data_IF_035899873007
#
_entry.id   IF_035899873007
#
_cell.length_a   1.000
_cell.length_b   1.000
_cell.length_c   1.000
_cell.angle_alpha   90.00
_cell.angle_beta   90.00
_cell.angle_gamma   90.00
#
_symmetry.space_group_name_H-M   'P 1'
#
loop_
_entity.id
_entity.type
_entity.pdbx_description
1 polymer ?
#
# COMPACT_ATOMS: atom_id res chain seq x y z
N UNK A 1 9.59 11.24 -23.33
CA UNK A 1 9.42 11.34 -24.16
C UNK A 1 10.34 12.83 -24.54
N UNK A 2 10.23 13.67 -23.68
CA UNK A 2 11.21 14.98 -23.36
C UNK A 2 12.63 14.55 -22.72
N UNK A 3 12.51 14.39 -21.87
CA UNK A 3 13.73 14.56 -20.83
C UNK A 3 15.21 13.59 -21.80
N UNK A 4 14.75 12.28 -22.56
CA UNK A 4 16.09 11.64 -23.39
C UNK A 4 16.61 12.36 -24.21
N UNK A 5 15.74 13.09 -25.55
CA UNK A 5 16.01 13.37 -26.17
C UNK A 5 16.99 14.73 -25.87
N UNK A 6 16.28 15.27 -25.08
CA UNK A 6 17.08 16.46 -24.29
C UNK A 6 18.30 16.30 -23.80
N UNK A 7 18.74 15.32 -22.93
CA UNK A 7 20.10 14.85 -22.57
C UNK A 7 20.98 14.26 -23.72
N UNK A 8 20.39 13.38 -24.68
CA UNK A 8 21.16 13.31 -25.66
C UNK A 8 21.82 14.26 -26.80
N UNK A 9 20.78 15.30 -26.62
CA UNK A 9 21.51 16.61 -27.54
C UNK A 9 22.65 17.45 -26.93
N UNK A 10 22.35 17.73 -25.09
CA UNK A 10 23.08 18.19 -24.45
C UNK A 10 24.69 17.87 -24.39
N UNK A 11 24.78 16.64 -24.61
CA UNK A 11 25.77 15.51 -24.80
C UNK A 11 26.31 15.47 -25.96
N UNK A 12 26.17 16.00 -26.86
CA UNK A 12 26.56 16.32 -28.38
C UNK A 12 25.96 14.74 -28.98
N UNK A 13 25.29 13.96 -28.43
CA UNK A 13 25.25 12.16 -28.70
C UNK A 13 23.68 12.62 -30.21
N UNK A 14 23.27 11.57 -31.01
CA UNK A 14 22.58 11.80 -32.04
C UNK A 14 21.24 10.86 -31.52
N UNK A 15 20.25 10.55 -31.56
CA UNK A 15 19.09 10.12 -31.39
C UNK A 15 19.80 8.05 -31.64
N UNK A 16 20.59 8.06 -33.04
CA UNK A 16 20.92 6.81 -32.80
C UNK A 16 21.93 6.29 -32.43
N UNK A 17 22.77 7.12 -31.15
CA UNK A 17 23.60 6.72 -30.49
C UNK A 17 23.50 6.52 -29.18
N UNK A 18 22.34 6.37 -28.58
CA UNK A 18 21.91 6.04 -27.57
C UNK A 18 20.55 5.70 -27.51
N UNK A 19 19.95 4.57 -27.40
CA UNK A 19 19.17 3.33 -27.24
C UNK A 19 18.85 3.08 -25.73
N UNK A 20 17.58 3.97 -25.00
CA UNK A 20 17.47 3.41 -23.96
C UNK A 20 15.60 2.78 -23.70
N UNK A 21 15.34 1.91 -23.73
CA UNK A 21 14.17 1.60 -23.51
C UNK A 21 13.54 1.62 -22.55
N UNK A 22 11.84 1.50 -22.68
CA UNK A 22 11.29 2.10 -21.64
C UNK A 22 11.49 1.35 -20.25
N UNK A 23 11.39 0.00 -20.22
CA UNK A 23 11.69 -1.02 -19.21
C UNK A 23 12.76 -0.15 -18.38
N UNK A 24 14.46 0.06 -19.22
CA UNK A 24 15.37 0.93 -18.64
C UNK A 24 14.98 2.07 -18.32
N UNK A 25 14.39 2.99 -18.41
CA UNK A 25 14.00 4.17 -17.59
C UNK A 25 12.52 4.06 -16.72
N UNK A 26 11.89 3.48 -16.75
CA UNK A 26 10.98 2.58 -15.57
C UNK A 26 12.24 2.14 -14.66
N UNK A 27 12.99 1.13 -14.94
CA UNK A 27 14.13 1.34 -13.66
C UNK A 27 14.80 2.13 -12.89
N UNK A 28 14.86 3.44 -13.91
CA UNK A 28 15.41 4.67 -13.41
C UNK A 28 14.90 5.51 -12.25
N UNK A 29 13.19 5.63 -13.08
CA UNK A 29 12.04 6.17 -11.80
C UNK A 29 11.69 5.43 -10.47
N UNK A 30 11.89 4.28 -10.50
CA UNK A 30 11.37 3.18 -10.00
C UNK A 30 12.78 3.10 -8.73
N UNK A 31 14.06 2.98 -9.35
CA UNK A 31 14.89 2.36 -8.59
C UNK A 31 16.13 3.64 -7.84
N UNK A 32 16.10 4.52 -8.94
CA UNK A 32 16.82 5.07 -8.83
C UNK A 32 16.68 6.31 -8.38
N UNK A 33 15.02 6.83 -8.30
CA UNK A 33 14.61 8.40 -8.05
C UNK A 33 13.29 8.20 -7.22
N UNK A 34 12.77 9.30 -6.15
CA UNK A 34 11.85 9.39 -5.70
C UNK A 34 11.53 10.87 -5.25
N UNK A 35 10.83 10.89 -5.65
CA UNK A 35 10.27 12.58 -6.04
C UNK A 35 9.02 12.75 -6.98
N UNK A 36 8.08 13.69 -6.52
CA UNK A 36 7.00 14.06 -7.54
C UNK A 36 7.30 14.50 -8.97
N UNK A 37 8.39 15.34 -9.17
CA UNK A 37 8.63 15.54 -10.32
C UNK A 37 9.84 15.11 -10.88
N UNK A 38 10.54 15.63 -11.58
CA UNK A 38 11.40 14.82 -12.92
C UNK A 38 12.80 15.41 -12.92
N UNK A 39 13.36 16.18 -11.75
CA UNK A 39 14.69 16.71 -12.06
C UNK A 39 15.41 15.67 -11.28
N UNK A 40 15.18 14.90 -10.42
CA UNK A 40 16.54 13.89 -10.17
C UNK A 40 16.36 13.02 -10.97
N UNK A 41 15.32 12.61 -12.02
CA UNK A 41 15.25 11.48 -13.12
C UNK A 41 16.01 11.99 -14.47
N UNK A 42 15.63 13.70 -14.41
CA UNK A 42 16.65 14.34 -15.56
C UNK A 42 17.96 14.19 -15.68
N UNK A 43 18.29 13.93 -14.24
CA UNK A 43 19.88 14.17 -13.61
C UNK A 43 20.51 12.59 -13.68
N UNK A 44 19.84 11.85 -13.30
CA UNK A 44 20.05 10.41 -13.90
C UNK A 44 20.01 10.17 -15.21
N UNK A 45 19.71 10.17 -16.01
CA UNK A 45 18.93 10.27 -17.41
C UNK A 45 20.25 10.68 -18.18
N UNK A 46 21.13 12.21 -17.25
CA UNK A 46 22.00 12.85 -17.76
C UNK A 46 23.43 11.77 -17.74
N UNK A 47 23.54 11.39 -15.96
CA UNK A 47 24.88 10.84 -15.68
C UNK A 47 24.64 9.59 -17.21
N UNK A 48 23.72 8.64 -17.05
CA UNK A 48 24.06 7.95 -18.23
C UNK A 48 23.87 7.94 -19.32
N UNK A 49 23.47 9.16 -20.01
CA UNK A 49 23.91 9.90 -21.65
C UNK A 49 25.26 10.22 -21.63
N UNK A 50 25.75 10.66 -20.62
CA UNK A 50 27.49 11.29 -20.43
C UNK A 50 28.16 10.12 -20.19
N UNK A 51 27.91 8.66 -19.76
CA UNK A 51 28.49 7.91 -19.71
C UNK A 51 28.96 7.18 -21.12
N UNK A 52 27.43 7.22 -21.85
CA UNK A 52 27.65 6.37 -23.17
C UNK A 52 27.76 7.64 -24.14
N UNK A 53 28.32 8.98 -23.79
CA UNK A 53 28.99 9.94 -24.69
C UNK A 53 30.77 9.65 -24.52
N UNK A 54 30.77 9.58 -23.51
CA UNK A 54 32.28 8.91 -23.21
C UNK A 54 33.09 7.63 -23.99
N UNK A 55 31.74 6.60 -23.56
CA UNK A 55 32.09 5.45 -24.54
C UNK A 55 31.94 5.51 -25.85
N UNK A 56 31.36 5.98 -26.52
CA UNK A 56 31.04 6.67 -28.09
C UNK A 56 32.51 7.53 -28.71
N UNK A 57 32.71 8.25 -27.49
CA UNK A 57 34.26 9.11 -27.88
C UNK A 57 35.39 8.05 -28.01
N UNK A 58 35.64 7.84 -26.92
CA UNK A 58 36.70 5.91 -26.70
C UNK A 58 36.71 5.05 -28.08
N UNK A 59 35.24 4.88 -28.35
CA UNK A 59 35.54 4.04 -29.40
C UNK A 59 35.78 4.80 -30.43
N UNK A 60 35.79 6.04 -31.15
CA UNK A 60 36.27 6.61 -32.09
C UNK A 60 37.67 6.20 -32.52
N UNK A 61 38.03 6.57 -31.07
CA UNK A 61 39.68 6.37 -30.83
C UNK A 61 40.21 4.74 -31.48
N UNK A 62 39.29 4.02 -31.68
CA UNK A 62 40.05 2.64 -31.93
C UNK A 62 39.88 1.92 -30.86
N UNK A 63 39.79 1.71 -29.87
CA UNK A 63 39.86 1.26 -28.24
C UNK A 63 38.55 0.25 -27.96
N UNK A 64 37.91 0.57 -28.70
CA UNK A 64 36.77 -0.32 -28.20
C UNK A 64 35.12 -0.36 -29.23
N UNK A 65 34.15 -1.43 -29.23
CA UNK A 65 33.09 -1.50 -30.47
C UNK A 65 32.05 -0.47 -29.19
N UNK A 66 31.10 0.46 -29.53
CA UNK A 66 30.40 0.78 -29.13
C UNK A 66 28.88 0.17 -29.44
N UNK A 67 28.42 0.15 -28.33
CA UNK A 67 27.11 -0.25 -28.35
C UNK A 67 25.72 0.97 -28.04
N UNK A 68 24.84 0.94 -28.45
CA UNK A 68 23.99 2.50 -28.21
C UNK A 68 22.90 1.92 -27.12
N UNK A 69 22.69 0.86 -27.50
CA UNK A 69 21.47 -0.24 -25.77
C UNK A 69 22.17 -0.13 -24.57
N UNK A 70 21.14 0.64 -24.17
CA UNK A 70 21.68 0.44 -22.57
C UNK A 70 20.97 -0.49 -21.65
N UNK A 71 21.68 -1.23 -21.23
CA UNK A 71 21.18 -2.84 -20.22
C UNK A 71 21.20 -2.69 -18.82
N UNK A 72 20.90 -3.17 -18.03
CA UNK A 72 20.33 -3.31 -16.69
C UNK A 72 21.66 -3.30 -16.11
N UNK A 73 23.19 -3.90 -16.69
CA UNK A 73 24.22 -3.98 -16.36
C UNK A 73 24.89 -2.74 -16.44
N UNK A 74 24.62 -1.54 -17.12
CA UNK A 74 24.81 -0.59 -17.52
C UNK A 74 24.20 0.84 -16.55
N UNK A 75 23.15 0.33 -15.99
CA UNK A 75 22.86 1.22 -14.72
C UNK A 75 23.80 0.75 -13.45
N UNK A 76 23.42 -0.60 -13.24
CA UNK A 76 24.39 -0.99 -12.35
C UNK A 76 25.63 -0.39 -12.08
N UNK A 77 26.35 -0.02 -13.17
CA UNK A 77 27.66 0.17 -13.79
C UNK A 77 27.73 1.68 -13.28
N UNK A 78 27.00 2.47 -14.24
CA UNK A 78 27.16 4.06 -13.84
C UNK A 78 26.31 4.84 -12.66
N UNK A 79 25.30 4.28 -12.20
CA UNK A 79 24.74 4.93 -11.22
C UNK A 79 24.65 3.84 -9.65
N UNK A 80 25.48 2.92 -9.99
CA UNK A 80 25.86 2.16 -9.15
C UNK A 80 24.70 1.70 -8.42
N UNK A 81 24.44 0.93 -7.45
CA UNK A 81 23.15 0.24 -6.13
C UNK A 81 21.80 0.72 -6.48
N UNK A 82 21.12 0.10 -6.86
CA UNK A 82 19.74 0.84 -6.82
C UNK A 82 18.95 1.28 -5.29
N UNK A 83 18.72 2.81 -5.16
CA UNK A 83 18.78 3.32 -4.03
C UNK A 83 17.17 3.10 -3.31
N UNK A 84 16.61 2.59 -4.20
CA UNK A 84 15.28 1.99 -3.54
C UNK A 84 14.59 0.83 -4.08
N UNK A 85 14.30 -0.01 -3.28
CA UNK A 85 13.75 -1.20 -3.55
C UNK A 85 12.38 -0.68 -4.10
N UNK A 86 11.81 -1.33 -4.71
CA UNK A 86 10.49 -1.64 -5.52
C UNK A 86 9.25 -2.18 -4.31
N UNK A 87 8.71 -1.08 -4.02
CA UNK A 87 7.73 -1.68 -3.23
C UNK A 87 6.75 -2.67 -3.65
N UNK A 88 6.73 -4.36 -3.37
CA UNK A 88 5.87 -5.15 -4.33
C UNK A 88 4.42 -5.68 -3.16
N UNK A 89 4.02 -5.92 -3.55
CA UNK A 89 2.63 -6.79 -2.55
C UNK A 89 3.01 -8.07 -2.22
N UNK A 90 3.12 -8.62 -0.93
CA UNK A 90 3.36 -9.63 -0.62
C UNK A 90 2.74 -10.96 -1.70
N UNK A 91 3.73 -11.83 -1.22
CA UNK A 91 3.35 -13.15 -2.48
C UNK A 91 2.45 -14.17 -1.57
N UNK A 92 2.26 -14.21 -0.42
CA UNK A 92 2.01 -15.34 0.66
C UNK A 92 0.94 -14.11 1.59
N UNK A 93 -0.31 -14.56 1.90
CA UNK A 93 -1.14 -13.56 2.84
C UNK A 93 -0.94 -14.32 4.46
N UNK A 94 -0.42 -13.45 5.07
CA UNK A 94 -0.28 -14.40 6.53
C UNK A 94 -1.50 -13.29 7.64
N UNK A 95 -2.25 -14.12 8.43
CA UNK A 95 -2.95 -13.89 9.57
C UNK A 95 -2.45 -12.87 10.23
N UNK A 96 -2.96 -11.27 10.56
CA UNK A 96 -2.97 -10.36 10.99
C UNK A 96 -2.12 -9.23 10.10
N UNK A 97 -1.53 -9.76 9.00
CA UNK A 97 -1.06 -8.78 8.03
C UNK A 97 -2.50 -7.96 7.18
N UNK A 98 -2.03 -6.27 6.62
CA UNK A 98 -3.06 -6.01 5.79
C UNK A 98 -2.13 -4.44 5.17
N UNK A 99 -2.69 -4.34 3.62
CA UNK A 99 -1.93 -3.48 3.23
C UNK A 99 -2.62 -2.94 3.05
N UNK A 100 -2.19 -1.19 3.55
CA UNK A 100 -2.83 -0.27 3.25
C UNK A 100 -1.97 0.82 2.19
N UNK A 101 -2.57 2.13 1.93
CA UNK A 101 -2.24 3.04 1.25
C UNK A 101 -1.69 3.87 1.82
N UNK A 102 -0.53 4.68 1.68
CA UNK A 102 0.51 5.76 1.78
C UNK A 102 0.55 6.68 0.97
N UNK A 103 0.01 8.23 1.12
CA UNK A 103 1.14 9.19 0.34
C UNK A 103 1.92 9.51 0.81
N UNK A 104 3.36 9.79 -0.19
CA UNK A 104 4.57 10.10 1.12
C UNK A 104 4.37 11.91 0.67
N UNK A 105 5.40 12.94 1.29
CA UNK A 105 5.59 14.04 1.27
C UNK A 105 6.26 14.53 0.22
N UNK A 106 7.21 13.90 -0.87
CA UNK A 106 7.29 13.73 -1.97
C UNK A 106 6.62 13.61 -3.06
N UNK A 107 4.99 13.36 -2.96
CA UNK A 107 4.26 13.65 -3.85
C UNK A 107 3.73 12.40 -4.27
N UNK A 108 4.36 10.98 -4.39
CA UNK A 108 4.21 9.81 -4.78
C UNK A 108 3.25 9.24 -3.53
N UNK A 109 2.64 7.79 -3.90
CA UNK A 109 1.80 7.22 -3.40
C UNK A 109 2.56 5.85 -3.51
N UNK A 110 2.44 5.04 -2.57
CA UNK A 110 2.91 3.60 -2.14
C UNK A 110 1.88 2.98 -1.57
N UNK A 111 2.38 0.97 -1.50
CA UNK A 111 2.18 0.68 0.13
C UNK A 111 2.19 0.57 1.25
N UNK A 112 1.61 0.38 1.86
CA UNK A 112 1.94 0.30 3.74
C UNK A 112 1.28 -1.06 4.33
N UNK A 113 2.34 -1.78 4.87
CA UNK A 113 1.85 -3.16 5.28
C UNK A 113 1.81 -2.59 7.02
N UNK A 114 0.55 -3.07 7.42
CA UNK A 114 0.28 -3.21 8.92
C UNK A 114 0.36 -4.91 9.56
N UNK A 115 1.32 -4.70 10.42
CA UNK A 115 1.42 -5.80 11.30
C UNK A 115 0.28 -6.49 12.44
N UNK A 116 -0.06 -7.64 12.93
CA UNK A 116 -0.30 -7.42 14.23
C UNK A 116 -0.61 -9.22 14.89
N UNK A 117 0.19 -8.91 15.69
CA UNK A 117 0.58 -10.02 16.60
C UNK A 117 0.03 -10.01 18.00
N UNK A 118 -0.21 -11.59 18.69
CA UNK A 118 -0.35 -11.65 20.08
C UNK A 118 0.79 -11.19 20.96
N UNK A 119 0.79 -10.91 22.23
CA UNK A 119 2.31 -11.09 22.95
C UNK A 119 1.05 -11.33 24.11
N UNK A 120 1.43 -12.29 24.54
CA UNK A 120 0.53 -13.33 25.62
C UNK A 120 1.70 -13.16 26.49
N UNK A 121 1.77 -13.48 28.52
CA UNK A 121 0.09 -12.56 28.78
C UNK A 121 -0.11 -11.44 28.58
N UNK A 122 -1.48 -11.00 28.88
CA UNK A 122 -1.51 -9.34 28.59
C UNK A 122 -2.86 -8.94 29.11
N UNK A 123 -2.64 -7.68 29.17
CA UNK A 123 -4.10 -7.10 29.75
C UNK A 123 -4.72 -6.66 28.61
N UNK A 124 -4.92 -6.60 27.68
CA UNK A 124 -5.59 -6.47 26.32
C UNK A 124 -5.25 -4.98 26.01
N UNK A 125 -4.26 -4.85 26.19
CA UNK A 125 -3.60 -3.58 25.39
C UNK A 125 -3.08 -3.13 24.30
N UNK A 126 -3.11 -2.55 23.58
CA UNK A 126 -2.59 -2.05 22.56
C UNK A 126 -0.61 -1.48 22.57
N UNK A 127 0.17 -2.14 21.75
CA UNK A 127 1.60 -1.57 21.89
C UNK A 127 1.44 -1.63 20.18
N UNK A 128 1.98 0.02 20.28
CA UNK A 128 2.65 0.50 18.42
C UNK A 128 3.75 0.67 18.06
N UNK A 129 3.93 0.42 17.21
CA UNK A 129 5.58 0.80 16.71
C UNK A 129 5.50 1.24 15.31
N UNK A 130 6.64 1.27 14.67
CA UNK A 130 6.84 2.01 13.34
C UNK A 130 6.96 3.45 12.85
N UNK A 131 7.63 4.33 13.66
CA UNK A 131 7.61 5.59 13.63
C UNK A 131 6.60 6.84 13.05
N UNK A 132 5.51 6.33 14.78
CA UNK A 132 4.19 6.89 14.30
C UNK A 132 3.64 7.89 14.84
N UNK A 133 2.89 9.03 14.01
CA UNK A 133 2.94 10.35 14.46
C UNK A 133 2.01 10.17 15.67
N UNK A 134 0.97 11.52 16.18
CA UNK A 134 0.25 11.25 16.97
C UNK A 134 -1.30 11.03 16.28
N UNK A 135 -1.63 11.38 15.02
CA UNK A 135 -2.90 11.30 14.26
C UNK A 135 -2.92 9.38 14.20
N UNK A 136 -1.92 8.98 13.27
CA UNK A 136 -1.95 7.52 13.09
C UNK A 136 -2.19 6.60 14.63
N UNK A 137 -1.51 6.97 15.68
CA UNK A 137 -1.64 5.92 16.70
C UNK A 137 -2.85 6.12 17.63
N UNK A 138 -3.50 7.86 17.17
CA UNK A 138 -5.20 7.48 17.84
C UNK A 138 -6.15 7.00 16.65
N UNK A 139 -5.74 6.44 15.57
CA UNK A 139 -6.01 6.22 14.45
C UNK A 139 -6.52 4.49 14.43
N UNK A 140 -5.00 3.99 15.23
CA UNK A 140 -5.18 2.72 15.44
C UNK A 140 -5.80 2.40 16.88
N UNK A 141 -6.01 3.07 17.99
CA UNK A 141 -6.39 3.07 19.16
C UNK A 141 -7.73 3.07 18.91
N UNK A 142 -8.69 4.15 18.11
CA UNK A 142 -9.70 3.81 17.55
C UNK A 142 -10.17 2.64 17.20
N UNK A 143 -9.22 2.05 16.27
CA UNK A 143 -9.55 0.90 15.39
C UNK A 143 -9.79 -0.37 16.35
N UNK A 144 -9.04 -0.44 17.05
CA UNK A 144 -8.80 -1.27 17.86
C UNK A 144 -10.25 -1.42 19.00
N UNK A 145 -10.24 -0.16 20.08
CA UNK A 145 -11.56 -0.11 20.52
C UNK A 145 -12.73 -0.33 19.71
N UNK A 146 -12.67 -0.54 18.36
CA UNK A 146 -14.20 -0.70 17.79
C UNK A 146 -14.13 -2.02 17.58
N UNK A 147 -12.99 -2.66 17.27
CA UNK A 147 -12.34 -4.28 17.34
C UNK A 147 -13.11 -4.68 18.47
N UNK A 148 -12.72 -4.25 19.90
CA UNK A 148 -13.22 -4.50 21.23
C UNK A 148 -14.74 -4.30 21.98
N UNK A 149 -15.00 -3.44 20.86
CA UNK A 149 -16.66 -3.07 20.70
C UNK A 149 -17.46 -3.92 20.23
N UNK A 150 -17.25 -4.37 19.00
CA UNK A 150 -18.05 -5.21 17.67
C UNK A 150 -17.22 -6.97 18.29
N UNK A 151 -16.49 -7.23 19.30
CA UNK A 151 -15.96 -8.81 19.41
C UNK A 151 -16.90 -9.55 19.08
N UNK A 152 -18.28 -9.47 20.23
CA UNK A 152 -18.97 -11.02 20.00
C UNK A 152 -19.42 -11.38 18.76
N UNK A 153 -20.25 -9.88 17.67
CA UNK A 153 -20.11 -9.95 16.19
C UNK A 153 -19.80 -9.68 15.54
N UNK A 154 -18.55 -10.30 15.82
CA UNK A 154 -17.09 -10.40 14.83
C UNK A 154 -16.65 -12.68 15.23
N UNK A 155 -17.36 -13.12 16.20
CA UNK A 155 -16.90 -13.73 16.85
C UNK A 155 -15.65 -14.25 17.59
N UNK A 156 -15.04 -13.27 18.15
CA UNK A 156 -13.63 -13.01 18.95
C UNK A 156 -14.32 -13.70 20.15
N UNK A 157 -15.32 -13.28 20.71
CA UNK A 157 -16.23 -13.57 22.32
C UNK A 157 -17.43 -14.51 21.80
N UNK A 158 -17.20 -15.35 22.56
CA UNK A 158 -18.20 -16.44 22.91
C UNK A 158 -19.55 -15.91 23.27
N UNK A 159 -19.46 -15.28 24.37
CA UNK A 159 -20.91 -14.21 24.52
C UNK A 159 -20.48 -13.08 24.34
N UNK A 160 -21.80 -11.99 25.09
CA UNK A 160 -22.17 -10.68 24.76
C UNK A 160 -21.06 -10.10 26.18
N UNK A 161 -21.42 -10.80 27.03
CA UNK A 161 -20.53 -10.27 28.39
C UNK A 161 -19.52 -10.97 28.98
N UNK A 162 -18.53 -11.83 27.78
CA UNK A 162 -17.44 -12.78 27.73
C UNK A 162 -16.68 -11.13 27.47
N UNK A 163 -15.20 -11.42 28.50
CA UNK A 163 -14.02 -10.54 28.62
C UNK A 163 -13.49 -10.97 27.34
N UNK A 164 -12.72 -9.57 26.65
CA UNK A 164 -12.61 -9.66 25.55
C UNK A 164 -11.13 -10.17 26.04
N UNK A 165 -10.28 -11.09 25.22
CA UNK A 165 -8.95 -12.13 24.84
C UNK A 165 -7.60 -11.02 25.57
N UNK A 166 -6.83 -11.70 26.60
CA UNK A 166 -6.18 -11.17 27.57
C UNK A 166 -4.81 -10.84 27.36
N UNK A 167 -5.13 -11.41 25.60
CA UNK A 167 -3.37 -11.26 24.96
C UNK A 167 -2.88 -9.30 25.04
N UNK A 168 -2.30 -8.81 24.70
CA UNK A 168 -1.73 -7.29 24.37
C UNK A 168 -1.96 -7.77 22.83
N UNK A 169 -1.90 -6.83 22.29
CA UNK A 169 -1.58 -6.72 20.37
C UNK A 169 -0.83 -5.85 20.30
N UNK A 170 0.45 -6.17 19.71
CA UNK A 170 1.42 -5.08 18.84
C UNK A 170 0.95 -5.24 17.38
N UNK A 171 0.76 -4.06 17.32
CA UNK A 171 0.69 -3.60 15.98
C UNK A 171 1.98 -2.64 15.16
N UNK A 172 2.30 -3.18 14.65
CA UNK A 172 3.70 -2.97 13.64
C UNK A 172 3.25 -2.25 12.32
N UNK A 173 4.06 -0.96 11.68
CA UNK A 173 4.62 -0.79 10.88
C UNK A 173 5.69 -0.93 10.07
N UNK A 174 5.84 -1.64 9.20
CA UNK A 174 7.46 -1.32 8.93
C UNK A 174 8.10 -0.21 8.53
N UNK A 175 9.43 -0.43 8.22
CA UNK A 175 9.88 0.91 7.42
C UNK A 175 10.06 2.67 8.34
N UNK A 176 10.44 2.12 9.69
CA UNK A 176 10.38 2.83 11.04
C UNK A 176 11.38 4.17 10.22
N UNK A 177 12.32 3.84 9.14
CA UNK A 177 13.45 4.99 8.40
C UNK A 177 12.24 6.45 8.40
N UNK A 178 10.63 6.10 7.70
CA UNK A 178 10.11 6.89 7.58
C UNK A 178 8.90 7.28 7.96
N UNK A 179 8.68 8.67 8.84
CA UNK A 179 7.65 8.80 9.50
C UNK A 179 6.58 8.66 8.98
N UNK A 180 5.29 8.09 9.88
CA UNK A 180 4.00 7.96 9.01
C UNK A 180 2.86 9.03 10.06
N UNK A 181 2.06 9.70 9.16
CA UNK A 181 1.08 10.01 10.19
C UNK A 181 -0.54 10.62 9.38
N UNK A 182 -1.29 10.73 9.83
CA UNK A 182 -2.48 10.61 9.76
C UNK A 182 -3.72 9.14 9.78
N UNK A 183 -4.82 9.85 9.42
CA UNK A 183 -6.13 8.95 9.98
C UNK A 183 -6.44 7.79 8.64
N UNK A 184 -5.74 7.59 7.62
CA UNK A 184 -6.19 7.60 6.36
C UNK A 184 -5.85 5.66 6.48
N UNK A 185 -5.45 4.87 7.44
CA UNK A 185 -5.40 3.14 7.64
C UNK A 185 -6.12 3.16 8.64
N UNK A 186 -7.16 3.67 8.85
CA UNK A 186 -8.12 3.42 10.52
C UNK A 186 -8.58 1.97 9.45
N UNK A 187 -8.96 1.85 8.36
CA UNK A 187 -9.55 0.54 7.74
C UNK A 187 -8.71 -0.53 7.40
N UNK A 188 -7.61 -0.12 7.37
CA UNK A 188 -6.28 -1.21 7.49
C UNK A 188 -5.94 -1.76 8.38
N UNK A 189 -6.33 -0.64 9.59
CA UNK A 189 -6.29 -1.54 11.01
C UNK A 189 -7.22 -2.27 11.43
N UNK A 190 -8.19 -2.10 11.10
CA UNK A 190 -9.73 -3.14 11.77
C UNK A 190 -9.46 -4.07 10.75
N UNK A 191 -8.89 -4.04 9.68
CA UNK A 191 -8.63 -5.40 9.00
C UNK A 191 -7.57 -6.45 9.10
N UNK A 192 -6.41 -5.92 9.76
CA UNK A 192 -5.45 -6.28 10.12
C UNK A 192 -5.18 -6.75 11.50
N UNK A 193 -6.31 -5.98 12.60
CA UNK A 193 -6.71 -6.95 13.68
C UNK A 193 -7.87 -8.17 13.91
N UNK A 194 -9.07 -7.96 13.02
CA UNK A 194 -9.80 -9.21 12.41
C UNK A 194 -9.19 -10.31 11.85
N UNK A 195 -8.31 -10.07 11.00
CA UNK A 195 -7.87 -11.22 10.47
C UNK A 195 -6.88 -11.46 11.07
N UNK A 196 -5.94 -11.37 12.48
CA UNK A 196 -4.90 -11.88 13.39
C UNK A 196 -6.14 -12.42 14.54
N UNK A 197 -7.19 -12.28 14.91
CA UNK A 197 -8.29 -12.71 15.65
C UNK A 197 -8.96 -13.67 15.10
N UNK A 198 -9.69 -13.38 13.79
CA UNK A 198 -10.17 -14.57 13.62
C UNK A 198 -8.99 -15.72 12.53
N UNK A 199 -8.15 -15.68 12.72
CA UNK A 199 -6.57 -16.07 11.99
C UNK A 199 -6.94 -16.61 10.17
N UNK A 200 -7.57 -15.68 9.47
CA UNK A 200 -7.96 -15.53 8.42
C UNK A 200 -6.86 -14.82 8.22
N UNK A 201 -5.98 -15.13 6.47
CA UNK A 201 -5.37 -14.01 6.12
C UNK A 201 -5.74 -13.41 5.20
N UNK A 202 -5.36 -12.26 4.63
CA UNK A 202 -5.85 -11.50 3.58
C UNK A 202 -5.23 -11.65 2.10
N UNK A 203 -6.03 -11.56 1.13
CA UNK A 203 -5.53 -10.99 -0.22
C UNK A 203 -4.30 -10.51 -0.06
N UNK A 204 -3.54 -10.59 -0.73
CA UNK A 204 -1.92 -9.78 -0.84
C UNK A 204 -2.18 -8.92 -1.87
N UNK A 205 -3.03 -9.02 -2.55
CA UNK A 205 -3.37 -8.03 -3.93
C UNK A 205 -4.10 -7.53 -4.01
N UNK A 206 -4.56 -7.14 -2.19
CA UNK A 206 -5.60 -6.00 -2.08
C UNK A 206 -5.17 -5.01 -1.40
N UNK A 207 -5.33 -3.77 -1.39
CA UNK A 207 -5.06 -3.16 -0.44
C UNK A 207 -6.22 -1.85 -0.07
N UNK A 208 -6.36 -0.58 0.84
CA UNK A 208 -7.15 -0.03 0.95
C UNK A 208 -7.15 1.06 1.84
N UNK A 209 -7.79 1.85 2.09
CA UNK A 209 -7.05 3.65 2.33
C UNK A 209 -8.67 3.91 3.22
N UNK A 210 -8.94 4.59 4.20
CA UNK A 210 -9.91 5.57 4.71
C UNK A 210 -9.86 5.70 5.95
N UNK A 211 -10.22 6.88 6.65
CA UNK A 211 -10.72 7.21 7.84
C UNK A 211 -11.76 6.14 8.88
N UNK A 212 -11.58 6.04 9.88
CA UNK A 212 -13.03 5.59 10.53
C UNK A 212 -13.18 6.18 11.63
N UNK A 213 -14.62 6.40 11.75
CA UNK A 213 -15.71 6.84 13.19
C UNK A 213 -15.64 5.54 14.13
N UNK A 214 -16.14 5.74 15.68
CA UNK A 214 -16.73 4.92 16.38
C UNK A 214 -17.66 4.35 16.17
N UNK A 215 -18.73 4.74 14.87
CA UNK A 215 -19.74 4.19 14.71
C UNK A 215 -19.40 3.21 13.26
N UNK A 216 -18.35 3.46 13.51
CA UNK A 216 -18.12 2.12 12.10
C UNK A 216 -18.06 2.72 10.74
N UNK A 217 -18.34 3.95 10.78
CA UNK A 217 -18.51 4.98 8.91
C UNK A 217 -17.25 5.43 8.34
N UNK A 218 -16.66 4.82 7.33
CA UNK A 218 -15.64 5.27 6.21
C UNK A 218 -15.75 6.59 5.52
N UNK A 219 -14.98 7.30 6.18
CA UNK A 219 -14.54 8.77 5.69
C UNK A 219 -13.76 8.99 4.54
N UNK A 220 -13.77 9.89 3.73
CA UNK A 220 -13.30 9.90 2.65
C UNK A 220 -11.61 10.45 3.48
N UNK A 221 -10.88 10.29 2.39
CA UNK A 221 -9.11 10.30 2.35
C UNK A 221 -8.67 11.23 1.48
N UNK A 222 -7.56 11.99 1.58
CA UNK A 222 -6.75 12.41 0.52
C UNK A 222 -5.81 11.61 0.13
N UNK A 223 -5.39 12.40 -1.27
CA UNK A 223 -4.37 12.09 -2.33
C UNK A 223 -4.62 10.57 -2.87
N UNK A 224 -5.80 10.28 -3.28
CA UNK A 224 -6.60 9.42 -4.13
C UNK A 224 -5.56 8.93 -5.30
N UNK A 225 -5.71 9.59 -6.13
CA UNK A 225 -4.51 9.63 -7.59
C UNK A 225 -3.31 8.74 -7.00
N UNK A 226 -2.57 9.42 -6.36
CA UNK A 226 -1.00 9.13 -5.86
C UNK A 226 -1.28 7.76 -5.46
N UNK A 227 -2.01 7.28 -3.77
CA UNK A 227 -2.44 6.36 -3.78
C UNK A 227 -2.51 4.96 -4.56
N UNK A 228 -3.52 5.21 -5.58
CA UNK A 228 -4.01 4.20 -6.35
C UNK A 228 -2.88 4.27 -7.48
N UNK A 229 -2.06 5.34 -8.11
CA UNK A 229 -0.49 4.91 -8.71
C UNK A 229 0.36 4.07 -7.89
N UNK A 230 0.89 4.45 -6.85
CA UNK A 230 1.24 3.50 -6.06
C UNK A 230 1.41 2.33 -6.08
N UNK A 231 0.01 1.89 -5.18
CA UNK A 231 -0.25 0.69 -4.91
C UNK A 231 -0.55 -0.13 -6.79
N UNK A 232 -1.22 0.30 -7.85
CA UNK A 232 -1.14 -0.16 -8.49
C UNK A 232 0.52 -0.73 -8.93
N UNK A 233 1.49 0.14 -9.08
CA UNK A 233 2.81 -0.38 -9.34
C UNK A 233 3.36 -1.21 -8.43
N UNK A 234 2.92 -1.45 -7.37
CA UNK A 234 3.45 -2.62 -6.37
C UNK A 234 2.23 -3.70 -6.71
N UNK A 235 1.84 -4.09 -7.75
CA UNK A 235 1.00 -5.10 -7.67
C UNK A 235 -0.50 -5.46 -7.23
N UNK A 236 -1.05 -4.19 -6.30
CA UNK A 236 -2.42 -4.57 -6.28
C UNK A 236 -3.08 -4.37 -7.06
N UNK A 237 -4.23 -5.63 -7.14
CA UNK A 237 -5.43 -4.97 -8.26
C UNK A 237 -7.09 -4.85 -7.73
N UNK A 238 -6.90 -5.27 -6.42
CA UNK A 238 -8.56 -5.03 -5.81
C UNK A 238 -7.78 -4.04 -4.66
N UNK A 239 -8.67 -2.79 -5.37
CA UNK A 239 -8.94 -2.05 -3.56
C UNK A 239 -9.84 -1.37 -3.16
N UNK A 240 -9.82 -0.89 -1.67
CA UNK A 240 -11.23 -0.42 -1.05
C UNK A 240 -11.34 0.78 -0.86
N UNK A 241 -11.86 1.60 -1.18
CA UNK A 241 -11.85 3.23 -1.50
C UNK A 241 -13.06 3.31 -0.47
N UNK A 242 -12.99 4.43 0.30
CA UNK A 242 -14.44 5.16 0.86
C UNK A 242 -15.75 5.59 -0.28
N UNK A 243 -16.51 5.35 -0.42
CA UNK A 243 -17.15 5.92 -1.03
C UNK A 243 -17.64 7.60 -1.72
N UNK A 244 -16.98 8.17 -0.77
CA UNK A 244 -16.87 9.72 -1.30
C UNK A 244 -16.24 10.17 -1.86
N UNK A 245 -14.90 9.45 -1.89
CA UNK A 245 -13.84 9.42 -2.90
C UNK A 245 -13.93 9.01 -4.31
N UNK A 246 -15.13 8.71 -4.59
CA UNK A 246 -15.38 7.83 -6.10
C UNK A 246 -15.19 8.94 -6.97
N UNK A 247 -15.56 9.95 -6.74
CA UNK A 247 -15.80 11.45 -7.83
C UNK A 247 -13.91 11.33 -8.16
N UNK A 248 -13.23 11.82 -7.17
CA UNK A 248 -11.44 11.98 -7.50
C UNK A 248 -11.03 10.58 -7.72
N UNK A 249 -11.75 9.30 -7.42
CA UNK A 249 -10.81 8.51 -8.48
C UNK A 249 -11.30 8.19 -9.80
N UNK A 250 -12.48 8.46 -10.07
CA UNK A 250 -13.17 8.76 -11.46
C UNK A 250 -12.14 9.26 -12.11
N UNK A 251 -11.87 10.92 -12.00
CA UNK A 251 -11.42 12.23 -12.05
C UNK A 251 -10.09 12.21 -12.68
N UNK A 252 -9.46 11.81 -12.04
CA UNK A 252 -8.12 11.83 -11.87
C UNK A 252 -7.14 10.55 -11.74
N UNK A 253 -7.44 9.02 -11.84
CA UNK A 253 -6.78 8.42 -11.88
C UNK A 253 -7.26 8.03 -13.43
N UNK A 254 -5.74 7.67 -14.05
CA UNK A 254 -5.76 7.50 -15.37
C UNK A 254 -6.78 6.06 -15.93
N UNK A 255 -7.32 6.22 -17.44
CA UNK A 255 -8.20 5.15 -17.74
C UNK A 255 -7.39 3.77 -17.60
N UNK A 256 -5.85 3.75 -18.08
CA UNK A 256 -4.85 2.98 -18.30
C UNK A 256 -5.09 1.78 -16.80
N UNK A 257 -4.87 2.64 -15.96
CA UNK A 257 -4.83 2.08 -14.26
C UNK A 257 -5.82 1.76 -14.30
N UNK A 258 -7.15 2.41 -13.95
CA UNK A 258 -8.46 2.20 -13.85
C UNK A 258 -9.09 0.63 -14.49
N UNK A 259 -8.36 -0.11 -15.41
CA UNK A 259 -8.28 -0.68 -16.20
C UNK A 259 -8.31 -2.26 -15.58
N UNK A 260 -6.74 -2.00 -15.22
CA UNK A 260 -6.18 -3.23 -14.35
C UNK A 260 -6.64 -3.55 -12.50
N UNK A 261 -7.29 -2.64 -12.31
CA UNK A 261 -7.72 -2.42 -10.85
C UNK A 261 -9.49 -2.62 -10.38
N UNK A 262 -9.59 -4.00 -9.71
CA UNK A 262 -11.42 -3.67 -9.36
C UNK A 262 -11.45 -3.07 -7.93
N UNK A 263 -12.42 -1.69 -7.96
CA UNK A 263 -12.22 -0.65 -6.95
C UNK A 263 -13.66 -1.41 -6.48
N UNK A 264 -13.63 -1.62 -5.25
CA UNK A 264 -14.59 -1.82 -3.82
C UNK A 264 -14.97 -0.34 -3.04
N UNK A 265 -15.77 0.19 -3.38
CA UNK A 265 -16.57 1.61 -2.76
C UNK A 265 -17.32 1.32 -1.35
N UNK A 266 -17.06 1.86 0.11
CA UNK A 266 -17.31 1.41 0.95
C UNK A 266 -17.82 2.46 1.92
N UNK A 267 -18.93 2.65 2.63
CA UNK A 267 -19.32 3.63 3.47
C UNK A 267 -19.12 3.20 5.09
N UNK A 268 -19.29 1.87 5.43
CA UNK A 268 -19.03 1.44 6.80
C UNK A 268 -18.15 0.57 6.72
N UNK A 269 -17.68 0.12 7.71
CA UNK A 269 -16.42 -1.25 8.58
C UNK A 269 -16.56 -2.57 7.98
N UNK A 270 -18.71 -2.13 8.39
CA UNK A 270 -19.25 -3.90 7.95
C UNK A 270 -19.17 -3.78 6.00
N UNK A 271 -19.18 -2.89 5.22
CA UNK A 271 -19.20 -3.14 4.34
C UNK A 271 -17.59 -3.38 3.60
N UNK A 272 -16.34 -3.02 4.36
CA UNK A 272 -15.08 -3.35 4.44
C UNK A 272 -15.09 -4.70 4.57
N UNK A 273 -15.53 -4.99 5.65
CA UNK A 273 -15.16 -6.73 6.26
C UNK A 273 -15.81 -7.46 5.28
N UNK A 274 -17.23 -7.22 4.78
CA UNK A 274 -17.80 -8.36 4.01
C UNK A 274 -16.71 -8.16 2.29
N UNK A 275 -15.96 -7.19 2.26
CA UNK A 275 -15.14 -6.85 0.78
C UNK A 275 -13.74 -7.83 0.63
N UNK A 276 -13.35 -7.34 2.08
CA UNK A 276 -11.99 -8.47 2.33
C UNK A 276 -12.49 -9.96 2.42
N UNK A 277 -13.33 -10.09 3.24
CA UNK A 277 -13.51 -11.36 4.41
C UNK A 277 -14.52 -12.60 3.61
N UNK A 278 -15.15 -11.79 2.91
CA UNK A 278 -16.72 -12.73 2.21
C UNK A 278 -17.47 -13.16 2.92
N UNK A 279 -18.01 -14.77 2.03
CA UNK A 279 -18.14 -15.93 2.83
C UNK A 279 -17.15 -16.18 3.71
N UNK A 280 -15.74 -16.06 4.00
CA UNK A 280 -14.84 -16.68 5.05
C UNK A 280 -15.23 -15.88 6.03
N UNK A 281 -15.80 -15.19 6.41
CA UNK A 281 -16.26 -14.27 7.78
C UNK A 281 -17.49 -14.91 8.42
N UNK A 282 -18.61 -15.31 7.36
CA UNK A 282 -19.85 -15.94 7.96
C UNK A 282 -19.45 -17.44 8.00
N UNK A 283 -18.52 -18.32 7.35
CA UNK A 283 -17.91 -19.35 7.65
C UNK A 283 -17.28 -19.96 9.37
N UNK A 284 -16.06 -18.48 9.44
CA UNK A 284 -15.32 -18.71 10.50
C UNK A 284 -16.57 -18.66 11.70
N UNK A 285 -17.18 -17.29 11.65
CA UNK A 285 -18.16 -16.96 13.06
C UNK A 285 -19.57 -18.10 12.49
N UNK A 286 -19.89 -18.60 11.80
CA UNK A 286 -20.61 -19.78 11.97
C UNK A 286 -19.88 -21.49 12.30
N UNK A 287 -18.41 -21.60 12.17
CA UNK A 287 -18.10 -22.50 12.78
C UNK A 287 -17.55 -22.43 14.61
N UNK A 288 -17.65 -21.23 14.51
CA UNK A 288 -17.18 -21.08 16.18
C UNK A 288 -18.26 -21.05 17.27
N UNK A 289 -19.59 -20.82 16.56
CA UNK A 289 -20.96 -20.09 17.31
C UNK A 289 -22.22 -21.11 16.73
N UNK A 290 -22.16 -21.86 15.91
CA UNK A 290 -22.98 -22.78 15.26
C UNK A 290 -23.71 -21.96 14.38
N UNK A 291 -24.19 -22.64 12.49
CA UNK A 291 -24.65 -21.87 11.97
C UNK A 291 -25.56 -20.78 11.66
N UNK A 292 -26.55 -20.87 12.29
CA UNK A 292 -28.11 -20.09 12.42
C UNK A 292 -27.67 -18.55 13.08
N UNK A 293 -26.42 -18.64 14.32
CA UNK A 293 -26.18 -17.57 15.56
C UNK A 293 -25.22 -16.68 14.68
N UNK A 294 -24.17 -17.47 14.38
CA UNK A 294 -23.29 -16.47 13.32
C UNK A 294 -23.83 -15.95 12.48
N UNK A 295 -24.57 -16.05 11.44
CA UNK A 295 -25.85 -15.03 10.54
C UNK A 295 -26.11 -13.83 11.13
N UNK A 296 -26.81 -14.17 12.67
CA UNK A 296 -27.29 -13.32 13.27
C UNK A 296 -26.75 -12.22 14.10
N UNK A 297 -25.35 -12.72 14.62
CA UNK A 297 -23.90 -12.03 14.99
C UNK A 297 -23.92 -10.75 14.21
N UNK A 298 -23.57 -11.43 12.75
CA UNK A 298 -23.21 -10.38 11.32
C UNK A 298 -24.41 -9.37 11.00
N UNK A 299 -25.39 -9.53 11.37
CA UNK A 299 -26.74 -8.72 11.49
C UNK A 299 -26.46 -7.64 12.36
N UNK A 300 -26.01 -7.74 13.36
CA UNK A 300 -26.10 -6.71 15.31
C UNK A 300 -24.88 -5.82 14.12
N UNK A 301 -23.59 -6.11 13.53
CA UNK A 301 -22.83 -5.07 13.23
C UNK A 301 -23.66 -3.90 12.21
N UNK A 302 -24.66 -4.14 11.70
CA UNK A 302 -25.31 -3.53 10.77
C UNK A 302 -26.22 -2.17 11.84
N UNK A 303 -26.61 -2.64 13.20
CA UNK A 303 -27.36 -2.21 14.02
C UNK A 303 -27.06 -0.71 14.80
N UNK A 304 -25.59 -0.92 14.77
CA UNK A 304 -24.54 0.42 15.27
C UNK A 304 -24.43 1.30 13.86
N UNK A 305 -24.30 1.01 12.96
CA UNK A 305 -24.32 1.88 11.88
C UNK A 305 -25.37 2.42 11.35
N UNK A 306 -26.32 2.36 12.08
CA UNK A 306 -27.83 3.16 12.18
C UNK A 306 -27.91 4.11 13.03
N UNK A 307 -27.78 4.07 13.94
CA UNK A 307 -27.28 5.37 15.17
C UNK A 307 -26.41 6.84 15.13
#
# INVERSE_FOLDING_TARGET
>A
RHLLPKQVAVHGLTPSDVAMSHEILMTIAQSYTREAGVRTMERRIGDVVRAKAVEYAESRGGSATYIPEISQADLLRILGAPSYEPEVADEVGVPGVATGMAYQGSGMGGILHIECAFLPPGTSALKLTGSLGDVIRESAELAFAWVKTHAFALGICADRDAEFPRNDVHLHMPSGATPKDGPSAGVAFVCALVSMYLRVPLDTRLSMTGEITLRGHVTPVGGIKEKVLGAHRAGIRKMILPRRNAREYEDDVPASVKSDIHVVYVRTIQDVLYAVFGASLETQISTLHGGLEGRRRLQELDWHSRL
#
